data_IF_167428067245
#
_entry.id   IF_167428067245
#
_cell.length_a   1.000
_cell.length_b   1.000
_cell.length_c   1.000
_cell.angle_alpha   90.00
_cell.angle_beta   90.00
_cell.angle_gamma   90.00
#
_symmetry.space_group_name_H-M   'P 1'
#
loop_
_entity.id
_entity.type
_entity.pdbx_description
1 polymer ?
#
# COMPACT_ATOMS: atom_id res chain seq x y z
N UNK A 1 9.41 -13.83 -9.83
CA UNK A 1 8.80 -13.24 -8.72
C UNK A 1 9.48 -13.05 -7.38
N UNK A 2 8.98 -12.65 -6.74
CA UNK A 2 9.70 -11.51 -5.54
C UNK A 2 9.18 -11.39 -4.67
N UNK A 3 9.76 -11.27 -3.31
CA UNK A 3 8.78 -10.60 -1.57
C UNK A 3 10.07 -10.32 -0.82
N UNK A 4 9.70 -8.58 -0.54
CA UNK A 4 10.69 -8.27 -0.10
C UNK A 4 10.81 -7.90 1.53
N UNK A 5 11.92 -8.40 2.39
CA UNK A 5 11.78 -8.45 3.61
C UNK A 5 11.49 -7.09 4.58
N UNK A 6 10.03 -7.48 5.63
CA UNK A 6 9.32 -5.81 5.79
C UNK A 6 9.76 -6.54 7.28
N UNK A 7 10.22 -5.35 7.95
CA UNK A 7 10.34 -5.37 9.04
C UNK A 7 9.18 -4.32 9.74
N UNK A 8 8.06 -5.29 9.71
CA UNK A 8 6.72 -4.70 10.18
C UNK A 8 6.30 -4.20 11.51
N UNK A 9 5.14 -3.05 11.37
CA UNK A 9 4.68 -2.91 12.34
C UNK A 9 3.68 -2.65 12.21
N UNK A 10 2.21 -2.96 13.04
CA UNK A 10 1.00 -2.18 12.70
C UNK A 10 0.89 -0.80 13.03
N UNK A 11 -0.74 0.10 12.63
CA UNK A 11 -0.51 1.11 13.25
C UNK A 11 -0.90 1.35 14.53
N UNK A 12 -0.30 2.55 15.18
CA UNK A 12 -0.52 2.16 16.99
C UNK A 12 -1.71 3.15 17.90
N UNK A 13 -2.82 3.10 16.68
CA UNK A 13 -4.26 3.90 16.61
C UNK A 13 -4.92 3.79 15.57
N UNK A 14 -6.22 3.96 16.02
CA UNK A 14 -6.98 3.66 14.81
C UNK A 14 -6.86 4.83 13.46
N UNK A 15 -6.16 5.59 13.37
CA UNK A 15 -5.96 6.72 12.00
C UNK A 15 -4.93 7.08 11.38
N UNK A 16 -3.51 5.68 12.08
CA UNK A 16 -2.88 5.84 11.71
C UNK A 16 -1.77 4.95 10.49
N UNK A 17 -3.19 3.97 9.61
CA UNK A 17 -2.95 3.17 8.81
C UNK A 17 -2.04 3.90 7.14
N UNK A 18 -2.02 5.15 6.95
CA UNK A 18 -1.38 5.70 5.86
C UNK A 18 -0.28 5.84 6.49
N UNK A 19 0.50 6.46 7.71
CA UNK A 19 2.28 6.07 8.03
C UNK A 19 2.30 5.15 8.37
N UNK A 20 1.78 3.99 8.81
CA UNK A 20 1.79 2.41 9.28
C UNK A 20 2.28 2.00 7.84
N UNK A 21 1.47 2.06 6.84
CA UNK A 21 1.95 1.42 5.54
C UNK A 21 2.74 1.64 5.10
N UNK A 22 3.09 3.24 4.61
CA UNK A 22 4.53 4.05 4.42
C UNK A 22 5.56 3.48 5.05
N UNK A 23 5.02 3.10 6.62
CA UNK A 23 6.60 2.66 7.44
C UNK A 23 6.72 1.49 6.90
N UNK A 24 6.21 0.34 6.50
CA UNK A 24 6.32 -0.75 5.73
C UNK A 24 6.56 -0.58 4.62
N UNK A 25 6.52 -0.49 3.92
CA UNK A 25 6.84 -0.34 2.72
C UNK A 25 8.32 0.30 2.38
N UNK A 26 8.68 1.42 3.20
CA UNK A 26 9.93 2.12 3.08
C UNK A 26 10.95 1.06 4.33
N UNK A 27 10.51 0.26 4.97
CA UNK A 27 11.31 -0.55 6.14
C UNK A 27 11.84 -1.80 5.43
N UNK A 28 11.51 -2.34 4.48
CA UNK A 28 12.27 -2.97 2.99
C UNK A 28 13.63 -2.26 2.20
N UNK A 29 13.84 -1.16 2.93
CA UNK A 29 15.47 -0.33 2.06
C UNK A 29 16.13 -0.09 3.63
N UNK A 30 15.77 -1.01 4.40
CA UNK A 30 16.58 -0.90 5.96
C UNK A 30 16.79 0.77 6.35
N UNK A 31 15.18 1.26 6.79
CA UNK A 31 14.85 2.59 6.83
C UNK A 31 14.16 2.68 8.32
N UNK A 32 14.83 2.99 9.63
CA UNK A 32 14.39 2.74 10.94
C UNK A 32 13.41 4.45 10.30
N UNK A 33 12.37 4.29 10.91
CA UNK A 33 11.62 5.76 10.43
C UNK A 33 10.51 5.49 11.82
N UNK A 34 10.79 7.24 12.21
CA UNK A 34 9.43 7.41 13.30
C UNK A 34 8.02 7.74 12.73
N UNK A 35 7.27 6.91 12.92
CA UNK A 35 6.12 6.87 12.27
C UNK A 35 4.84 8.14 12.64
N UNK A 36 5.31 8.73 14.18
CA UNK A 36 4.62 10.13 14.16
C UNK A 36 4.92 11.31 13.27
N UNK A 37 6.56 11.59 13.10
CA UNK A 37 6.71 12.44 12.31
C UNK A 37 6.59 12.35 10.84
N UNK A 38 6.36 11.01 10.30
CA UNK A 38 5.90 10.79 9.14
C UNK A 38 3.97 10.98 9.06
N UNK A 39 3.71 11.07 9.89
CA UNK A 39 1.98 11.41 10.03
C UNK A 39 1.64 12.40 9.73
N UNK A 40 2.56 13.77 10.77
CA UNK A 40 2.37 15.12 10.74
C UNK A 40 3.14 15.54 9.31
N UNK A 41 4.10 15.02 8.78
CA UNK A 41 4.44 15.54 7.36
C UNK A 41 3.20 14.62 6.43
N UNK A 42 2.73 13.97 6.64
CA UNK A 42 1.53 13.29 5.75
C UNK A 42 0.39 14.35 5.89
N UNK A 43 -0.04 14.99 6.78
CA UNK A 43 -1.45 15.84 7.51
C UNK A 43 -2.00 14.91 8.06
N UNK A 44 -1.69 13.61 8.44
CA UNK A 44 -2.49 12.29 8.87
C UNK A 44 -3.34 13.36 10.33
N UNK A 45 -4.28 13.22 10.63
CA UNK A 45 -5.56 13.42 11.90
C UNK A 45 -6.16 12.70 12.00
N UNK A 46 -7.47 12.92 12.93
CA UNK A 46 -8.46 11.75 13.66
C UNK A 46 -9.04 11.33 12.43
N UNK A 47 -9.10 11.67 11.50
CA UNK A 47 -9.59 11.22 10.22
C UNK A 47 -8.77 10.55 9.17
N UNK A 48 -7.99 10.39 9.85
CA UNK A 48 -6.63 9.36 8.53
C UNK A 48 -6.01 10.76 8.09
N UNK A 49 -4.95 9.87 7.05
CA UNK A 49 -4.51 10.66 5.79
C UNK A 49 -5.54 10.62 4.47
N UNK A 50 -5.76 11.82 4.15
CA UNK A 50 -6.66 12.16 3.42
C UNK A 50 -6.66 11.61 1.50
N UNK A 51 -5.43 12.07 0.97
CA UNK A 51 -5.13 10.60 -0.23
C UNK A 51 -3.74 10.21 -0.68
N UNK A 52 -3.79 9.61 -1.34
CA UNK A 52 -2.03 9.23 -1.61
C UNK A 52 -0.87 10.08 -2.10
N UNK A 53 -1.70 10.86 -2.53
CA UNK A 53 -0.87 12.06 -3.08
C UNK A 53 -0.73 13.04 -1.46
N UNK A 54 -0.95 12.71 -0.27
CA UNK A 54 -0.38 13.37 0.79
C UNK A 54 0.90 12.11 1.33
N UNK A 55 0.72 10.89 0.77
CA UNK A 55 2.08 9.67 0.96
C UNK A 55 2.83 9.71 0.08
N UNK A 56 3.21 10.23 -1.20
CA UNK A 56 4.28 9.70 -2.04
C UNK A 56 5.05 11.06 -1.94
N UNK A 57 5.23 12.26 -1.52
CA UNK A 57 5.82 12.78 -1.35
C UNK A 57 6.82 13.03 0.15
N UNK A 58 6.30 12.27 1.24
CA UNK A 58 6.80 11.70 2.40
C UNK A 58 7.33 10.41 1.75
N UNK A 59 7.41 9.72 1.12
CA UNK A 59 8.01 8.28 0.70
C UNK A 59 9.24 8.48 -0.05
N UNK A 60 8.92 9.97 -0.92
CA UNK A 60 10.37 10.17 -1.57
C UNK A 60 11.71 10.99 -0.73
N UNK A 61 10.42 11.79 0.25
CA UNK A 61 11.59 12.25 1.13
C UNK A 61 12.45 11.36 2.38
N UNK A 62 11.77 9.79 2.97
CA UNK A 62 12.14 9.07 3.47
C UNK A 62 13.16 8.50 2.73
N UNK A 63 13.01 8.30 1.06
CA UNK A 63 13.78 7.40 0.80
C UNK A 63 14.76 7.83 -0.15
N UNK A 64 15.11 9.20 -0.22
CA UNK A 64 15.91 10.58 -0.22
C UNK A 64 16.46 10.57 -2.17
N UNK A 65 15.55 9.66 -2.86
CA UNK A 65 15.05 10.91 -4.25
C UNK A 65 14.06 10.38 -4.66
N UNK A 66 13.69 10.92 -5.82
CA UNK A 66 12.07 11.19 -6.36
C UNK A 66 12.15 10.10 -6.90
N UNK A 67 11.30 8.75 -6.08
CA UNK A 67 11.51 7.46 -7.31
C UNK A 67 9.98 6.92 -7.03
N UNK A 68 9.32 7.73 -5.95
CA UNK A 68 7.85 7.41 -6.11
C UNK A 68 6.63 8.32 -6.91
N UNK A 69 5.84 7.55 -7.55
CA UNK A 69 5.15 8.48 -8.13
C UNK A 69 3.67 7.62 -7.29
N UNK A 70 2.80 9.07 -7.07
CA UNK A 70 0.77 8.49 -7.07
C UNK A 70 0.26 8.37 -8.38
N UNK A 71 -0.53 7.48 -8.41
CA UNK A 71 -1.42 6.89 -10.00
C UNK A 71 -2.93 6.94 -9.22
N UNK A 72 -3.31 7.50 -9.68
CA UNK A 72 -5.59 7.75 -8.83
C UNK A 72 -5.80 7.03 -10.16
N UNK A 73 -6.84 5.65 -9.64
CA UNK A 73 -8.01 5.24 -9.90
C UNK A 73 -9.10 6.01 -9.59
N UNK A 74 -9.13 6.75 -10.84
CA UNK A 74 -10.95 7.55 -10.43
C UNK A 74 -12.30 7.25 -10.45
N UNK A 75 -12.30 6.07 -11.37
CA UNK A 75 -13.65 5.26 -11.46
C UNK A 75 -13.62 4.37 -10.30
N UNK A 76 -14.94 4.07 -10.14
CA UNK A 76 -15.57 3.59 -9.04
C UNK A 76 -15.07 2.22 -9.44
N UNK A 77 -14.35 1.24 -10.18
CA UNK A 77 -13.78 -0.06 -10.49
C UNK A 77 -12.72 0.27 -11.31
N UNK A 78 -12.06 -0.84 -11.40
CA UNK A 78 -10.58 -0.42 -12.31
C UNK A 78 -10.95 -0.84 -13.25
N UNK A 79 -10.42 -0.88 -14.70
CA UNK A 79 -10.57 -1.36 -16.39
C UNK A 79 -9.22 -2.25 -16.41
N UNK A 80 -9.30 -2.80 -17.36
CA UNK A 80 -8.41 -4.06 -17.20
C UNK A 80 -7.11 -3.01 -17.93
N UNK A 81 -6.86 -2.10 -18.29
CA UNK A 81 -5.65 -1.35 -18.54
C UNK A 81 -5.50 -0.33 -17.03
N UNK A 82 -6.32 -0.13 -16.29
CA UNK A 82 -6.03 0.41 -15.19
C UNK A 82 -5.47 -0.58 -14.23
N UNK A 83 -5.75 -2.06 -14.38
CA UNK A 83 -4.89 -3.33 -13.79
C UNK A 83 -3.85 -3.79 -14.21
N UNK A 84 -3.75 -3.58 -15.36
CA UNK A 84 -2.22 -3.88 -15.78
C UNK A 84 -1.20 -3.40 -15.35
N UNK A 85 -1.37 -1.85 -15.66
CA UNK A 85 -0.76 -1.07 -14.83
C UNK A 85 -0.33 -1.19 -13.72
N UNK A 86 -1.08 -1.01 -12.70
CA UNK A 86 -1.33 -1.36 -11.17
C UNK A 86 -0.03 -2.59 -11.45
N UNK A 87 -0.33 -3.62 -11.61
CA UNK A 87 0.70 -4.75 -12.01
C UNK A 87 2.28 -4.62 -12.52
N UNK A 88 1.97 -3.82 -13.28
CA UNK A 88 3.22 -3.58 -14.06
C UNK A 88 4.19 -2.58 -13.29
N UNK A 89 3.63 -1.59 -12.35
CA UNK A 89 4.03 -0.60 -11.44
C UNK A 89 4.72 -1.42 -10.32
N UNK A 90 4.10 -2.45 -10.03
CA UNK A 90 4.08 -3.26 -9.02
C UNK A 90 5.20 -4.11 -8.94
N UNK A 91 5.05 -4.85 -9.64
CA UNK A 91 6.75 -5.38 -10.21
C UNK A 91 8.08 -4.48 -10.77
N UNK A 92 7.58 -3.49 -11.03
CA UNK A 92 8.76 -2.83 -10.84
C UNK A 92 9.49 -2.03 -10.12
N UNK A 93 8.54 -1.57 -9.24
CA UNK A 93 8.66 -1.43 -8.08
C UNK A 93 9.67 -2.48 -7.25
N UNK A 94 8.94 -3.32 -6.95
CA UNK A 94 9.24 -4.76 -6.28
C UNK A 94 10.55 -5.07 -6.39
N UNK A 95 10.95 -4.93 -7.96
CA UNK A 95 12.54 -5.30 -8.87
C UNK A 95 13.38 -4.63 -8.34
N UNK A 96 12.59 -3.13 -8.11
CA UNK A 96 13.69 -1.88 -7.83
C UNK A 96 14.11 -1.99 -6.05
N UNK A 97 13.49 -2.94 -5.27
CA UNK A 97 13.49 -2.89 -3.96
C UNK A 97 13.00 -1.86 -3.05
N UNK A 98 11.33 -1.58 -3.56
CA UNK A 98 10.55 -0.64 -3.07
C UNK A 98 9.39 -1.05 -3.12
N UNK A 99 8.99 -1.17 -1.99
CA UNK A 99 7.48 -1.63 -1.69
C UNK A 99 6.50 -0.49 -1.86
N UNK A 100 5.24 -0.96 -2.50
CA UNK A 100 3.75 0.20 -2.64
C UNK A 100 3.25 0.13 -1.88
N UNK A 101 2.40 1.81 -1.70
CA UNK A 101 1.42 2.10 -0.86
C UNK A 101 0.02 1.96 -1.26
N UNK A 102 -0.46 1.32 -0.82
CA UNK A 102 -2.24 1.63 -1.65
C UNK A 102 -3.36 1.81 -0.81
N UNK A 103 -3.75 3.13 -1.47
CA UNK A 103 -5.07 3.40 -0.67
C UNK A 103 -6.31 2.71 -0.86
N UNK A 104 -7.19 2.04 -0.35
CA UNK A 104 -8.42 0.87 -0.37
C UNK A 104 -9.51 1.70 0.34
N UNK A 105 -10.61 0.89 -0.28
CA UNK A 105 -12.25 1.63 0.10
C UNK A 105 -12.76 0.11 0.10
N UNK A 106 -13.57 -0.21 0.75
CA UNK A 106 -14.83 -1.42 0.99
C UNK A 106 -14.02 -2.77 1.13
N UNK A 107 -14.93 -3.80 0.58
CA UNK A 107 -14.61 -5.25 0.99
C UNK A 107 -13.62 -6.12 -0.13
N UNK A 108 -12.60 -6.72 0.07
CA UNK A 108 -11.76 -7.58 -1.11
C UNK A 108 -11.97 -8.97 -0.39
N UNK A 109 -11.04 -9.85 -1.20
CA UNK A 109 -11.22 -11.16 -0.74
C UNK A 109 -9.60 -11.60 -0.64
N UNK A 110 -9.00 -12.23 -0.19
CA UNK A 110 -8.06 -12.63 -0.22
C UNK A 110 -7.72 -14.31 -1.08
N UNK A 111 -6.60 -14.21 -1.79
CA UNK A 111 -6.46 -15.92 -2.27
C UNK A 111 -6.75 -16.88 -1.62
N UNK A 112 -7.01 -17.01 0.03
CA UNK A 112 -7.19 -18.39 0.92
C UNK A 112 -8.91 -18.10 1.09
N UNK A 113 -9.47 -17.16 0.44
CA UNK A 113 -11.02 -16.49 0.72
C UNK A 113 -11.39 -15.93 2.15
N UNK A 114 -9.57 -15.22 2.64
CA UNK A 114 -10.22 -14.64 4.07
C UNK A 114 -11.02 -12.90 3.49
N UNK A 115 -11.83 -12.28 4.51
CA UNK A 115 -12.44 -11.15 4.07
C UNK A 115 -11.84 -10.18 4.59
N UNK A 116 -11.42 -8.76 4.04
CA UNK A 116 -10.82 -7.66 4.36
C UNK A 116 -12.06 -6.71 4.18
N UNK A 117 -12.29 -6.02 5.18
CA UNK A 117 -13.17 -5.21 5.29
C UNK A 117 -13.04 -3.59 5.35
N UNK A 118 -13.20 -2.59 4.98
CA UNK A 118 -12.66 -1.18 5.01
C UNK A 118 -13.47 -0.39 4.65
N UNK A 119 -14.63 -0.34 4.86
CA UNK A 119 -15.78 0.37 4.28
C UNK A 119 -15.30 2.23 4.34
N UNK A 120 -14.93 2.27 5.66
CA UNK A 120 -14.60 3.74 5.65
C UNK A 120 -12.76 3.78 5.11
N UNK A 121 -12.55 3.37 4.73
CA UNK A 121 -11.44 3.31 3.75
C UNK A 121 -9.78 2.87 4.95
N UNK A 122 -8.99 2.31 3.98
CA UNK A 122 -7.17 1.97 4.69
C UNK A 122 -6.34 2.07 3.87
N UNK A 123 -5.38 1.93 4.43
CA UNK A 123 -3.92 1.96 3.87
C UNK A 123 -3.07 0.88 4.01
N UNK A 124 -2.34 0.06 3.46
CA UNK A 124 -1.79 -1.56 2.92
C UNK A 124 -0.42 -1.03 1.94
N UNK A 125 0.58 -1.73 2.44
CA UNK A 125 1.49 -1.95 1.60
C UNK A 125 1.81 -3.47 0.72
N UNK A 126 1.91 -3.35 -0.78
CA UNK A 126 2.14 -4.17 -1.35
C UNK A 126 4.00 -4.55 -1.44
N UNK A 127 4.21 -5.99 -1.10
CA UNK A 127 5.96 -6.14 -0.60
C UNK A 127 6.20 -6.99 -1.38
N UNK A 128 5.39 -8.08 -2.43
CA UNK A 128 6.08 -8.85 -3.02
C UNK A 128 4.77 -8.85 -4.44
N UNK A 129 5.60 -10.14 -5.34
CA UNK A 129 4.25 -10.76 -6.09
C UNK A 129 5.21 -11.77 -6.66
N UNK A 130 4.14 -12.99 -6.97
CA UNK A 130 4.29 -14.12 -7.64
C UNK A 130 3.30 -14.01 -9.00
N UNK A 131 3.82 -15.00 -10.18
CA UNK A 131 3.16 -15.12 -11.61
C UNK A 131 2.72 -13.92 -12.10
N UNK A 132 3.67 -13.41 -12.47
CA UNK A 132 4.11 -12.10 -12.99
C UNK A 132 3.20 -11.07 -12.55
N UNK A 133 3.01 -10.86 -11.09
CA UNK A 133 2.07 -9.86 -10.79
C UNK A 133 0.84 -10.19 -10.74
N UNK A 134 0.30 -11.24 -11.09
CA UNK A 134 -1.56 -11.87 -10.71
C UNK A 134 -1.59 -12.35 -9.53
N UNK A 135 -0.52 -12.45 -8.74
CA UNK A 135 -0.82 -12.26 -7.17
C UNK A 135 0.42 -11.43 -6.36
N UNK A 136 -0.43 -10.69 -5.49
CA UNK A 136 0.42 -9.83 -4.91
C UNK A 136 0.27 -10.08 -3.03
N UNK A 137 1.66 -9.90 -2.33
CA UNK A 137 2.07 -10.09 -1.13
C UNK A 137 1.58 -8.87 -0.39
N UNK A 138 0.79 -8.81 0.33
CA UNK A 138 0.15 -7.59 1.13
C UNK A 138 0.81 -7.77 2.23
N UNK A 139 1.16 -6.52 3.02
CA UNK A 139 1.45 -6.55 4.49
C UNK A 139 0.82 -5.57 5.00
N UNK A 140 -0.58 -5.78 5.86
CA UNK A 140 -1.49 -5.13 6.22
C UNK A 140 -0.99 -4.22 7.60
N UNK A 141 -1.54 -2.99 7.61
CA UNK A 141 -1.22 -2.03 8.41
C UNK A 141 -2.02 -1.95 9.75
N UNK A 142 -3.65 -2.78 9.64
CA UNK A 142 -4.20 -2.69 10.53
C UNK A 142 -4.61 -3.80 11.87
N UNK A 143 -3.75 -4.93 11.85
CA UNK A 143 -3.69 -6.08 13.05
C UNK A 143 -2.78 -6.39 12.40
N UNK A 144 -1.65 -6.81 13.44
CA UNK A 144 -0.68 -7.72 13.91
C UNK A 144 -1.00 -9.51 13.44
N UNK A 145 -2.11 -9.52 13.79
CA UNK A 145 -2.41 -11.26 13.79
C UNK A 145 -3.10 -11.67 12.63
N UNK A 146 -3.19 -10.33 11.58
CA UNK A 146 -3.37 -10.30 10.30
C UNK A 146 -2.62 -9.69 9.02
N UNK A 147 -1.40 -10.30 9.71
CA UNK A 147 -0.34 -8.74 8.93
C UNK A 147 0.16 -8.91 7.88
N UNK A 148 -0.02 -9.58 6.92
CA UNK A 148 0.16 -10.39 6.13
C UNK A 148 -0.98 -11.54 5.35
N UNK A 149 -1.07 -11.79 3.78
CA UNK A 149 -2.22 -12.23 3.34
C UNK A 149 -1.37 -11.55 1.77
N UNK A 150 -2.13 -13.11 0.81
CA UNK A 150 -2.06 -12.61 -0.92
C UNK A 150 -3.34 -12.88 -1.45
N UNK A 151 -3.37 -11.33 -2.20
CA UNK A 151 -4.59 -11.34 -3.21
C UNK A 151 -4.38 -11.39 -4.77
N UNK A 152 -5.71 -11.03 -5.43
CA UNK A 152 -5.33 -11.26 -7.26
C UNK A 152 -5.07 -10.02 -7.45
N UNK A 153 -4.69 -9.56 -8.40
CA UNK A 153 -4.59 -7.53 -8.98
C UNK A 153 -5.50 -7.18 -9.51
N UNK A 154 -6.73 -7.92 -9.68
CA UNK A 154 -8.04 -7.58 -10.12
C UNK A 154 -8.77 -7.43 -8.88
N UNK A 155 -8.83 -7.81 -8.17
CA UNK A 155 -9.34 -7.29 -7.02
C UNK A 155 -8.91 -6.37 -5.71
N UNK A 156 -6.86 -6.47 -5.46
CA UNK A 156 -6.27 -5.37 -5.34
C UNK A 156 -6.95 -3.88 -6.25
N UNK A 157 -6.89 -3.60 -7.62
CA UNK A 157 -7.05 -2.66 -8.25
C UNK A 157 -8.40 -2.08 -7.89
N UNK A 158 -9.54 -3.22 -8.34
CA UNK A 158 -11.25 -2.93 -7.79
C UNK A 158 -11.26 -2.26 -6.32
N UNK A 159 -9.92 -2.61 -5.12
CA UNK A 159 -10.02 -2.07 -3.94
C UNK A 159 -9.92 -1.09 -3.95
N UNK A 160 -8.72 -0.46 -4.57
CA UNK A 160 -8.14 0.88 -4.50
C UNK A 160 -8.73 1.52 -5.77
N UNK A 161 -9.74 1.51 -6.17
CA UNK A 161 -10.75 2.36 -7.17
C UNK A 161 -11.18 3.90 -6.30
N UNK A 162 -11.66 4.52 -7.22
CA UNK A 162 -11.59 5.67 -6.16
C UNK A 162 -10.69 6.57 -4.90
N UNK A 163 -9.33 5.70 -5.40
CA UNK A 163 -8.70 6.49 -4.77
C UNK A 163 -7.23 6.26 -5.36
N UNK A 164 -5.94 5.20 -5.34
CA UNK A 164 -4.99 4.92 -6.39
C UNK A 164 -3.76 4.20 -5.32
N UNK A 165 -2.33 4.34 -5.41
CA UNK A 165 -1.59 3.86 -5.11
C UNK A 165 0.11 4.56 -5.62
N UNK A 166 0.95 4.35 -4.67
CA UNK A 166 2.45 4.76 -4.87
C UNK A 166 3.30 4.09 -5.13
N UNK A 167 3.92 3.94 -6.05
CA UNK A 167 4.77 2.91 -6.82
C UNK A 167 6.22 3.50 -6.84
#
# INVERSE_FOLDING_TARGET
ERQLKVDYEAQPNFYYCGPAAARNALSVQGKTIDVDVMANRMGTTENGTNSINDITPVLNKETGKDAYRSVEIKTPKADDKQTDTMRADIVAAIDDGRGVVVNIAGTAIDTDGGVHSFEGGHYISVTGYRDGGKIVTIADSANPATASYQMDIDALADWAATRGYSH
#
